data_IF_502987083955
#
_entry.id   IF_502987083955
#
_cell.length_a   1.000
_cell.length_b   1.000
_cell.length_c   1.000
_cell.angle_alpha   90.00
_cell.angle_beta   90.00
_cell.angle_gamma   90.00
#
_symmetry.space_group_name_H-M   'P 1'
#
loop_
_entity.id
_entity.type
_entity.pdbx_description
1 polymer ?
#
# COMPACT_ATOMS: atom_id res chain seq x y z
N UNK A 1 -14.48 12.46 18.96
CA UNK A 1 -15.27 10.50 18.84
C UNK A 1 -13.91 9.68 18.83
N UNK A 2 -14.36 8.79 19.46
CA UNK A 2 -13.07 7.92 19.86
C UNK A 2 -12.61 7.19 18.62
N UNK A 3 -11.42 7.25 18.29
CA UNK A 3 -10.57 6.39 16.98
C UNK A 3 -10.76 5.10 16.92
N UNK A 4 -11.80 4.25 15.73
CA UNK A 4 -12.03 3.00 16.24
C UNK A 4 -10.89 2.08 16.04
N UNK A 5 -10.94 1.13 17.05
CA UNK A 5 -9.71 0.00 17.19
C UNK A 5 -9.64 -0.44 15.87
N UNK A 6 -8.43 -0.94 16.07
CA UNK A 6 -7.66 -2.02 14.96
C UNK A 6 -7.80 -2.89 15.26
N UNK A 7 -8.13 -3.66 16.51
CA UNK A 7 -8.33 -4.81 16.94
C UNK A 7 -9.31 -4.83 18.39
N UNK A 8 -9.89 -6.37 18.37
CA UNK A 8 -10.39 -6.39 19.11
C UNK A 8 -9.92 -8.17 20.09
N UNK A 9 -9.84 -8.37 21.63
CA UNK A 9 -9.78 -9.02 22.48
C UNK A 9 -10.55 -9.84 22.15
N UNK A 10 -10.35 -11.43 22.32
CA UNK A 10 -11.75 -12.24 21.98
C UNK A 10 -10.82 -13.56 22.79
N UNK A 11 -11.95 -14.34 23.18
CA UNK A 11 -11.27 -15.70 24.30
C UNK A 11 -11.72 -17.09 22.96
N UNK A 12 -9.90 -17.18 22.93
CA UNK A 12 -10.12 -18.76 21.78
C UNK A 12 -9.56 -19.44 22.48
N UNK A 13 -9.56 -20.78 21.84
CA UNK A 13 -8.99 -22.42 22.10
C UNK A 13 -7.72 -22.24 21.96
N UNK A 14 -6.10 -22.11 22.83
CA UNK A 14 -4.72 -22.79 21.99
C UNK A 14 -4.54 -23.70 22.30
N UNK A 15 -4.60 -24.75 21.43
CA UNK A 15 -3.59 -25.90 21.52
C UNK A 15 -2.14 -25.27 21.43
N UNK A 16 -1.13 -25.37 22.60
CA UNK A 16 0.36 -25.35 23.13
C UNK A 16 0.73 -26.89 23.65
N UNK A 17 2.00 -27.15 23.05
CA UNK A 17 2.41 -28.72 23.68
C UNK A 17 1.79 -30.21 24.49
N UNK A 18 0.96 -30.10 23.11
CA UNK A 18 -0.17 -30.97 23.67
C UNK A 18 -1.60 -31.02 24.44
N UNK A 19 -1.44 -29.88 24.45
CA UNK A 19 -3.06 -29.79 25.35
C UNK A 19 -3.71 -28.33 24.44
N UNK A 20 -5.23 -27.98 24.89
CA UNK A 20 -6.05 -27.54 24.38
C UNK A 20 -6.23 -26.44 25.86
N UNK A 21 -5.88 -25.12 25.83
CA UNK A 21 -6.31 -24.15 26.93
C UNK A 21 -7.09 -23.50 26.30
N UNK A 22 -7.64 -22.48 27.18
CA UNK A 22 -8.40 -21.38 26.81
C UNK A 22 -7.47 -20.36 27.44
N UNK A 23 -7.63 -19.19 26.77
CA UNK A 23 -6.47 -17.80 26.66
C UNK A 23 -7.25 -16.66 25.62
N UNK A 24 -7.05 -15.25 25.94
CA UNK A 24 -7.50 -14.39 24.84
C UNK A 24 -6.46 -14.29 23.53
N UNK A 25 -6.51 -13.55 22.78
CA UNK A 25 -5.69 -13.40 21.37
C UNK A 25 -6.31 -12.04 20.86
N UNK A 26 -5.44 -11.10 20.72
CA UNK A 26 -5.43 -10.01 19.46
C UNK A 26 -5.90 -10.17 18.17
N UNK A 27 -7.57 -9.71 18.01
CA UNK A 27 -7.74 -9.95 16.43
C UNK A 27 -7.60 -8.77 15.78
N UNK A 28 -7.12 -8.44 14.75
CA UNK A 28 -7.44 -7.30 13.89
C UNK A 28 -8.60 -7.44 13.58
N UNK A 29 -9.78 -5.80 13.41
CA UNK A 29 -10.94 -5.85 13.07
C UNK A 29 -10.53 -5.50 11.58
N UNK A 30 -11.41 -6.25 10.65
CA UNK A 30 -11.77 -6.06 9.29
C UNK A 30 -13.08 -5.16 9.14
N UNK A 31 -13.18 -4.47 8.30
CA UNK A 31 -14.48 -3.19 7.99
C UNK A 31 -14.78 -2.87 6.45
N UNK A 32 -15.89 -3.22 5.81
CA UNK A 32 -16.00 -2.18 4.94
C UNK A 32 -15.69 -1.05 4.41
N UNK A 33 -15.71 -0.39 3.48
CA UNK A 33 -15.26 0.96 3.15
C UNK A 33 -16.09 1.06 1.98
N UNK A 34 -16.74 1.63 1.51
CA UNK A 34 -17.59 1.97 0.18
C UNK A 34 -17.13 3.48 0.00
N UNK A 35 -16.69 3.75 -1.35
CA UNK A 35 -16.14 4.86 -1.62
C UNK A 35 -17.38 5.21 -3.24
N UNK A 36 -17.91 6.38 -2.94
CA UNK A 36 -18.42 7.36 -4.16
C UNK A 36 -17.72 8.45 -4.87
N UNK A 37 -17.59 8.12 -5.87
CA UNK A 37 -17.00 9.39 -6.58
C UNK A 37 -17.88 10.67 -7.19
N UNK A 38 -17.95 12.04 -7.56
CA UNK A 38 -18.74 12.09 -7.89
C UNK A 38 -20.21 11.97 -7.45
N UNK A 39 -20.91 11.39 -6.45
CA UNK A 39 -22.14 10.65 -6.13
C UNK A 39 -22.07 9.71 -6.78
N UNK A 40 -21.80 9.39 -7.54
CA UNK A 40 -21.50 7.21 -8.26
C UNK A 40 -20.57 6.97 -7.25
N UNK A 41 -21.34 5.14 -6.61
CA UNK A 41 -20.64 3.90 -6.40
C UNK A 41 -19.52 3.85 -6.95
N UNK A 42 -18.25 3.61 -6.34
CA UNK A 42 -17.11 3.17 -7.36
C UNK A 42 -16.99 1.71 -7.14
N UNK A 43 -16.60 1.71 -5.49
CA UNK A 43 -16.18 0.57 -5.08
C UNK A 43 -16.23 0.18 -3.75
N UNK A 44 -16.29 -0.79 -2.84
CA UNK A 44 -15.96 -1.43 -1.69
C UNK A 44 -14.72 -1.92 -1.34
N UNK A 45 -13.92 -1.25 -0.70
CA UNK A 45 -12.56 -2.02 0.09
C UNK A 45 -12.95 -2.64 1.08
N UNK A 46 -11.92 -3.53 1.96
CA UNK A 46 -12.53 -4.38 2.78
C UNK A 46 -10.61 -3.79 3.33
N UNK A 47 -10.72 -3.22 4.99
CA UNK A 47 -9.41 -2.79 5.37
C UNK A 47 -9.74 -2.52 6.67
N UNK A 48 -8.56 -2.03 7.16
CA UNK A 48 -8.21 -1.82 8.27
C UNK A 48 -9.12 -0.70 9.01
N UNK A 49 -9.65 -0.26 10.09
CA UNK A 49 -10.31 0.75 10.48
C UNK A 49 -9.15 1.85 10.64
N UNK A 50 -9.42 3.08 10.10
CA UNK A 50 -8.88 4.42 9.92
C UNK A 50 -8.10 4.61 8.87
N UNK A 51 -7.82 5.67 8.94
CA UNK A 51 -7.22 6.31 7.38
C UNK A 51 -7.68 5.94 6.69
N UNK A 52 -8.87 6.28 6.12
CA UNK A 52 -9.20 6.38 5.04
C UNK A 52 -9.55 7.22 4.23
N UNK A 53 -9.32 8.27 4.31
CA UNK A 53 -9.17 9.63 3.10
C UNK A 53 -7.98 8.99 2.52
N UNK A 54 -6.52 8.69 3.44
CA UNK A 54 -5.83 8.30 2.23
C UNK A 54 -5.81 7.24 1.65
N UNK A 55 -6.48 6.06 2.53
CA UNK A 55 -6.90 4.63 1.36
C UNK A 55 -7.51 4.99 0.18
N UNK A 56 -8.54 6.00 0.22
CA UNK A 56 -9.30 6.24 -1.22
C UNK A 56 -8.51 7.13 -1.75
N UNK A 57 -7.92 8.26 -1.58
CA UNK A 57 -7.24 8.71 -2.35
C UNK A 57 -5.73 8.16 -3.41
N UNK A 58 -5.14 7.09 -2.57
CA UNK A 58 -4.49 6.04 -2.81
C UNK A 58 -5.26 5.22 -4.25
N UNK A 59 -5.91 4.87 -3.52
CA UNK A 59 -7.01 3.73 -4.70
C UNK A 59 -6.99 4.45 -5.58
N UNK A 60 -7.82 6.08 -5.74
CA UNK A 60 -8.39 6.78 -7.13
C UNK A 60 -6.68 7.16 -7.92
N UNK A 61 -5.91 7.40 -7.07
CA UNK A 61 -4.76 7.30 -7.88
C UNK A 61 -4.18 6.16 -8.84
N UNK A 62 -3.82 5.23 -7.64
CA UNK A 62 -3.44 3.45 -8.74
C UNK A 62 -4.50 3.47 -9.35
N UNK A 63 -5.55 3.16 -9.22
CA UNK A 63 -6.98 3.01 -10.31
C UNK A 63 -6.32 4.53 -11.71
N UNK A 64 -5.66 5.28 -11.82
CA UNK A 64 -5.75 6.64 -12.72
C UNK A 64 -6.99 7.45 -12.88
N UNK A 65 -7.94 7.29 -11.57
CA UNK A 65 -9.06 7.89 -11.72
C UNK A 65 -8.82 9.46 -11.32
N UNK A 66 -7.79 9.85 -10.70
CA UNK A 66 -7.02 11.10 -10.47
C UNK A 66 -5.58 10.85 -10.64
N UNK A 67 -4.58 11.77 -10.89
CA UNK A 67 -3.26 12.17 -10.98
C UNK A 67 -2.63 13.08 -10.02
N UNK A 68 -3.24 13.99 -9.80
CA UNK A 68 -3.18 15.03 -8.68
C UNK A 68 -4.06 15.07 -7.27
N UNK A 69 -3.48 15.60 -6.60
CA UNK A 69 -4.98 16.13 -4.73
C UNK A 69 -5.28 17.49 -5.89
N UNK A 70 -4.69 17.94 -6.35
CA UNK A 70 -5.57 19.19 -7.29
C UNK A 70 -7.01 19.32 -7.74
N UNK A 71 -7.31 17.72 -7.96
CA UNK A 71 -7.91 17.31 -8.96
C UNK A 71 -9.30 17.57 -8.18
N UNK A 72 -8.95 17.07 -6.76
CA UNK A 72 -10.44 16.76 -5.65
C UNK A 72 -10.45 18.08 -4.93
N UNK A 73 -11.85 18.29 -5.30
CA UNK A 73 -12.67 19.33 -4.49
C UNK A 73 -13.12 19.25 -2.86
N UNK A 74 -13.13 17.81 -3.02
CA UNK A 74 -13.84 17.80 -1.17
C UNK A 74 -14.08 16.35 -0.91
N UNK A 75 -13.52 15.68 0.33
CA UNK A 75 -13.46 14.29 0.90
C UNK A 75 -14.07 14.71 1.84
N UNK A 76 -15.61 13.68 1.71
CA UNK A 76 -16.29 13.74 3.61
C UNK A 76 -16.36 12.12 3.32
N UNK A 77 -16.14 12.01 4.67
CA UNK A 77 -16.16 10.09 5.56
C UNK A 77 -17.38 10.45 6.53
N UNK A 78 -17.73 9.22 6.69
CA UNK A 78 -18.71 8.92 7.78
C UNK A 78 -18.16 7.30 7.90
N UNK A 79 -17.05 7.60 8.90
CA UNK A 79 -16.34 6.29 9.28
C UNK A 79 -17.39 5.62 10.31
N UNK A 80 -18.40 5.66 10.86
CA UNK A 80 -19.23 4.90 11.58
C UNK A 80 -20.40 3.80 10.53
N UNK A 81 -20.85 4.36 8.94
CA UNK A 81 -21.28 3.80 7.62
C UNK A 81 -20.22 3.04 7.29
N UNK A 82 -19.11 3.33 7.19
CA UNK A 82 -18.11 2.63 6.53
C UNK A 82 -18.38 3.62 4.95
N UNK A 83 -18.57 4.89 4.96
CA UNK A 83 -18.54 5.49 3.56
C UNK A 83 -18.38 6.58 3.53
N UNK A 84 -17.37 6.82 2.21
CA UNK A 84 -16.35 7.45 1.92
C UNK A 84 -16.88 8.76 0.60
N UNK A 85 -17.46 9.94 0.36
CA UNK A 85 -17.43 10.72 -1.02
C UNK A 85 -16.57 11.85 -1.22
N UNK A 86 -16.12 11.14 -2.37
CA UNK A 86 -15.13 12.25 -3.35
C UNK A 86 -15.55 12.94 -4.01
N UNK A 87 -15.52 14.16 -4.08
CA UNK A 87 -15.89 15.14 -5.16
C UNK A 87 -14.68 16.20 -5.78
N UNK A 88 -14.55 15.53 -7.40
CA UNK A 88 -13.81 16.34 -8.14
C UNK A 88 -14.19 17.62 -8.83
N UNK A 89 -13.08 18.00 -9.23
CA UNK A 89 -13.39 19.63 -10.33
C UNK A 89 -14.08 19.17 -11.38
N UNK A 90 -13.92 17.76 -11.99
CA UNK A 90 -14.50 17.56 -13.54
C UNK A 90 -14.69 15.85 -13.38
N UNK A 91 -15.96 15.73 -14.26
CA UNK A 91 -16.69 14.40 -14.00
C UNK A 91 -15.15 13.41 -14.86
N UNK A 92 -14.97 12.12 -13.64
CA UNK A 92 -14.28 11.61 -13.89
C UNK A 92 -14.61 10.49 -15.25
N UNK A 93 -14.24 10.28 -16.21
CA UNK A 93 -15.07 9.51 -17.43
C UNK A 93 -15.08 7.87 -17.46
N UNK A 94 -13.66 7.63 -16.55
CA UNK A 94 -13.62 6.37 -16.18
C UNK A 94 -14.57 5.38 -15.54
N UNK A 95 -15.23 6.33 -14.47
CA UNK A 95 -15.92 5.96 -13.48
C UNK A 95 -17.50 4.90 -13.54
N UNK A 96 -17.95 5.19 -14.93
CA UNK A 96 -18.90 4.80 -15.29
C UNK A 96 -18.64 3.39 -15.73
N UNK A 97 -17.09 2.77 -16.01
CA UNK A 97 -17.02 1.71 -16.18
C UNK A 97 -16.40 0.62 -15.10
N UNK A 98 -16.23 1.43 -14.14
CA UNK A 98 -16.18 1.08 -12.60
C UNK A 98 -17.22 -0.10 -12.07
N UNK A 99 -18.30 0.20 -12.39
CA UNK A 99 -19.34 -0.15 -11.60
C UNK A 99 -19.63 -1.87 -11.67
N UNK A 100 -19.07 -2.51 -11.93
CA UNK A 100 -19.40 -4.05 -11.20
C UNK A 100 -18.06 -4.31 -9.78
N UNK A 101 -18.76 -4.40 -8.78
CA UNK A 101 -18.92 -4.19 -7.38
C UNK A 101 -17.18 -5.25 -7.53
N UNK A 102 -15.88 -4.29 -7.54
CA UNK A 102 -14.74 -5.25 -7.16
C UNK A 102 -14.39 -4.92 -5.66
N UNK A 103 -14.71 -6.25 -4.91
CA UNK A 103 -14.54 -6.86 -3.71
C UNK A 103 -12.94 -7.00 -3.72
N UNK A 104 -12.54 -5.95 -3.61
CA UNK A 104 -10.27 -6.25 -4.07
C UNK A 104 -9.80 -6.22 -2.43
N UNK A 105 -10.56 -7.62 -2.07
CA UNK A 105 -9.55 -7.85 -0.96
C UNK A 105 -8.97 -9.81 -1.59
N UNK A 106 -7.82 -9.26 -1.62
CA UNK A 106 -6.57 -10.13 -1.59
C UNK A 106 -6.75 -11.45 -2.28
N UNK A 107 -7.26 -12.01 -2.86
CA UNK A 107 -7.94 -13.24 -3.81
C UNK A 107 -7.79 -13.55 -5.28
N UNK A 108 -7.06 -13.42 -6.31
CA UNK A 108 -7.12 -13.30 -8.13
C UNK A 108 -8.56 -13.92 -8.56
N UNK A 109 -9.21 -12.79 -9.15
CA UNK A 109 -10.11 -13.22 -10.17
C UNK A 109 -10.56 -12.54 -10.48
N UNK A 110 -10.04 -11.39 -11.22
CA UNK A 110 -11.42 -10.09 -11.07
C UNK A 110 -11.10 -8.95 -11.89
N UNK A 111 -10.58 -9.44 -13.47
CA UNK A 111 -10.41 -8.67 -14.84
C UNK A 111 -9.11 -7.81 -14.60
N UNK A 112 -8.71 -6.97 -13.15
CA UNK A 112 -8.06 -6.17 -13.04
C UNK A 112 -6.53 -6.34 -13.50
N UNK A 113 -6.25 -7.36 -13.76
CA UNK A 113 -4.79 -8.35 -14.45
C UNK A 113 -4.88 -7.79 -15.48
N UNK A 114 -5.73 -7.72 -16.17
CA UNK A 114 -5.67 -7.09 -17.90
C UNK A 114 -5.84 -5.36 -17.88
N UNK A 115 -6.24 -5.03 -17.10
CA UNK A 115 -6.42 -3.40 -17.06
C UNK A 115 -4.59 -3.04 -16.75
N UNK A 116 -4.41 -3.42 -15.48
CA UNK A 116 -2.98 -3.24 -14.71
C UNK A 116 -1.62 -3.39 -16.15
N UNK A 117 -1.84 -4.51 -16.87
CA UNK A 117 -0.81 -5.04 -17.49
C UNK A 117 -1.18 -4.00 -18.69
N UNK A 118 -2.53 -3.56 -19.43
CA UNK A 118 -2.61 -2.53 -20.58
C UNK A 118 -1.97 -1.04 -19.78
N UNK A 119 -2.55 -1.17 -18.53
CA UNK A 119 -1.55 0.75 -18.10
C UNK A 119 -0.51 0.71 -18.04
N UNK A 120 0.18 -0.41 -17.20
CA UNK A 120 1.70 -0.54 -17.26
C UNK A 120 2.37 -0.05 -18.88
N UNK A 121 2.03 0.13 -19.64
CA UNK A 121 2.29 0.55 -21.12
C UNK A 121 2.37 1.60 -21.45
N UNK A 122 1.21 2.65 -20.47
CA UNK A 122 1.42 3.81 -20.88
C UNK A 122 1.76 5.12 -19.71
N UNK A 123 2.22 4.08 -18.58
CA UNK A 123 3.57 4.73 -17.47
C UNK A 123 4.61 4.52 -18.01
N UNK A 124 5.18 5.86 -18.36
CA UNK A 124 6.49 6.44 -18.08
C UNK A 124 7.39 5.35 -17.43
N UNK A 125 8.92 4.70 -17.99
CA UNK A 125 10.09 4.52 -16.78
C UNK A 125 10.17 5.63 -15.83
N UNK A 126 10.48 5.23 -14.95
CA UNK A 126 10.89 5.85 -13.72
C UNK A 126 12.04 6.25 -13.74
N UNK A 127 12.76 7.64 -14.40
CA UNK A 127 14.13 8.44 -13.72
C UNK A 127 14.22 9.12 -12.71
N UNK A 128 15.40 8.47 -12.32
CA UNK A 128 15.94 8.89 -11.01
C UNK A 128 17.31 8.47 -10.69
N UNK A 129 18.38 10.09 -10.15
CA UNK A 129 19.70 9.85 -10.23
C UNK A 129 20.10 9.45 -8.44
N UNK A 130 18.56 9.12 -7.66
CA UNK A 130 19.12 9.25 -6.26
C UNK A 130 19.64 7.75 -5.94
N UNK A 131 20.69 8.03 -5.13
CA UNK A 131 21.32 6.85 -4.61
C UNK A 131 20.71 6.58 -3.54
N UNK A 132 20.68 5.37 -3.09
CA UNK A 132 20.62 4.79 -1.64
C UNK A 132 21.85 3.96 -1.42
N UNK A 133 22.23 4.24 0.57
CA UNK A 133 22.76 3.87 0.77
C UNK A 133 22.09 2.29 1.27
N UNK A 134 22.79 1.40 1.45
CA UNK A 134 22.70 0.07 1.80
C UNK A 134 22.19 0.01 3.36
N UNK A 135 23.29 0.74 4.06
CA UNK A 135 23.30 0.90 5.51
C UNK A 135 21.88 1.69 5.80
N UNK A 136 21.47 2.43 5.01
CA UNK A 136 19.83 3.64 5.06
C UNK A 136 18.74 2.58 5.01
N UNK A 137 19.31 1.78 3.89
CA UNK A 137 17.86 0.75 3.34
C UNK A 137 17.82 -0.12 4.13
N UNK A 138 18.67 -0.43 5.44
CA UNK A 138 19.02 -1.55 6.22
C UNK A 138 17.94 -0.82 7.80
N UNK A 139 18.85 0.02 8.17
CA UNK A 139 18.02 1.04 8.92
C UNK A 139 16.17 1.23 8.65
N UNK A 140 15.67 1.46 7.55
CA UNK A 140 14.56 1.71 6.84
C UNK A 140 13.80 0.77 7.80
N UNK A 141 14.37 -0.49 7.05
CA UNK A 141 13.74 -1.61 7.35
C UNK A 141 13.57 -2.24 8.84
N UNK A 142 14.42 -2.10 9.64
CA UNK A 142 14.04 -1.89 10.96
C UNK A 142 13.32 -1.56 11.45
N UNK A 143 13.08 -0.28 11.38
CA UNK A 143 12.47 1.12 11.61
C UNK A 143 10.99 0.67 11.41
N UNK A 144 10.37 0.28 10.11
CA UNK A 144 9.34 -0.32 9.77
C UNK A 144 8.61 -1.60 10.67
N UNK A 145 9.90 -2.53 10.62
CA UNK A 145 9.04 -3.67 11.81
C UNK A 145 9.24 -3.28 13.28
N UNK A 146 10.09 -2.23 14.05
CA UNK A 146 9.84 -1.58 14.68
C UNK A 146 8.46 -0.68 14.89
N UNK A 147 8.13 -0.22 13.66
CA UNK A 147 6.89 0.76 14.22
C UNK A 147 5.42 0.00 13.70
N UNK A 148 5.68 -1.51 13.57
CA UNK A 148 4.31 -1.73 13.15
C UNK A 148 4.11 -2.86 14.42
N UNK A 149 3.31 -1.76 15.19
CA UNK A 149 2.58 -1.85 16.58
C UNK A 149 1.36 -3.15 16.41
N UNK A 150 0.26 -3.01 15.45
CA UNK A 150 -0.71 -4.12 15.19
C UNK A 150 -0.15 -5.49 14.68
N UNK A 151 0.68 -4.99 13.63
CA UNK A 151 0.89 -6.99 13.31
C UNK A 151 1.96 -7.27 14.93
N UNK A 152 2.65 -6.70 15.25
CA UNK A 152 3.42 -7.42 16.72
C UNK A 152 2.51 -8.05 17.59
N UNK A 153 1.21 -7.34 18.07
CA UNK A 153 0.37 -8.39 18.70
C UNK A 153 -0.78 -8.91 18.14
N UNK A 154 -0.93 -8.87 16.68
CA UNK A 154 -2.21 -9.53 16.30
C UNK A 154 -1.50 -10.75 15.20
N UNK A 155 -0.55 -10.28 14.52
CA UNK A 155 -0.12 -10.76 13.17
C UNK A 155 -0.40 -10.48 12.13
N UNK A 156 -1.77 -10.02 12.29
CA UNK A 156 -3.03 -10.04 10.88
C UNK A 156 -3.02 -9.13 10.34
N UNK A 157 -1.59 -8.32 9.90
CA UNK A 157 -1.82 -6.83 9.14
C UNK A 157 -0.49 -6.97 8.59
N UNK A 158 -0.54 -6.41 7.42
CA UNK A 158 0.93 -5.83 6.60
C UNK A 158 1.03 -4.28 6.45
N UNK A 159 2.21 -3.76 6.31
CA UNK A 159 2.75 -2.54 6.92
C UNK A 159 3.28 -2.01 5.67
N UNK A 160 3.52 -0.97 5.52
CA UNK A 160 4.21 -0.16 4.04
C UNK A 160 4.25 1.54 4.48
N UNK A 161 5.55 1.83 3.66
CA UNK A 161 5.81 2.78 4.23
C UNK A 161 6.47 3.98 3.49
N UNK A 162 7.24 4.97 3.24
CA UNK A 162 7.54 5.87 2.58
C UNK A 162 8.74 6.14 3.24
N UNK A 163 10.14 6.54 2.67
CA UNK A 163 11.45 6.49 3.69
C UNK A 163 12.52 7.28 2.71
N UNK A 164 13.85 7.80 3.49
CA UNK A 164 14.98 8.35 2.45
C UNK A 164 15.93 8.68 3.58
N UNK A 165 17.29 7.53 3.20
CA UNK A 165 18.48 8.57 4.13
C UNK A 165 18.21 7.63 5.51
N UNK A 166 17.64 6.70 5.72
CA UNK A 166 17.55 6.33 6.64
C UNK A 166 16.26 6.22 7.61
N UNK A 167 15.47 6.95 7.16
CA UNK A 167 14.03 8.10 8.27
C UNK A 167 12.97 7.67 7.68
N UNK A 168 12.09 7.42 8.56
CA UNK A 168 10.50 6.78 7.48
C UNK A 168 9.82 7.82 7.47
N UNK A 169 9.75 8.72 6.27
CA UNK A 169 8.34 9.58 6.44
C UNK A 169 7.09 9.57 6.60
N UNK A 170 6.60 8.23 6.29
CA UNK A 170 5.21 8.05 7.26
C UNK A 170 5.19 6.26 7.15
N UNK A 171 3.90 6.04 7.46
CA UNK A 171 3.62 4.31 7.92
C UNK A 171 2.31 4.14 8.18
N UNK A 172 1.71 3.02 6.93
CA UNK A 172 0.63 2.87 7.52
C UNK A 172 0.02 1.05 7.58
N UNK A 173 -0.38 0.84 8.20
CA UNK A 173 -1.18 -0.49 8.49
C UNK A 173 -1.87 -1.07 7.72
N UNK A 174 -2.29 -1.85 7.75
CA UNK A 174 -3.96 -2.84 6.79
C UNK A 174 -3.52 -3.87 6.89
N UNK A 175 -4.96 -4.78 6.64
CA UNK A 175 -5.43 -6.31 7.01
C UNK A 175 -5.02 -6.52 5.17
N UNK A 176 -5.24 -5.67 4.16
CA UNK A 176 -4.19 -5.93 2.88
C UNK A 176 -3.44 -5.16 2.71
N UNK A 177 -1.86 -5.97 2.19
CA UNK A 177 -1.08 -5.20 1.51
C UNK A 177 -0.89 -3.77 0.55
N UNK A 178 -2.46 -4.19 -0.78
CA UNK A 178 -2.43 -3.13 -1.06
C UNK A 178 -3.00 -1.53 -0.75
N UNK A 179 -3.83 -2.01 0.15
CA UNK A 179 -4.42 -0.68 0.81
C UNK A 179 -3.30 -0.47 2.09
N UNK A 180 -2.67 -0.83 2.36
CA UNK A 180 -1.04 -0.53 3.45
C UNK A 180 -0.58 0.13 2.21
N UNK A 181 -0.42 0.01 1.09
CA UNK A 181 0.50 0.83 -0.13
C UNK A 181 -0.28 2.15 -0.44
N UNK A 182 -1.76 1.88 -0.59
CA UNK A 182 -2.88 3.03 -1.13
C UNK A 182 -2.97 3.82 0.03
N UNK A 183 -2.77 4.06 1.16
CA UNK A 183 -2.27 4.21 2.37
C UNK A 183 -0.95 5.70 2.52
N UNK A 184 -0.20 4.89 2.13
CA UNK A 184 1.04 5.46 1.86
C UNK A 184 1.25 6.55 0.74
N UNK A 185 0.42 6.08 -0.46
CA UNK A 185 0.37 7.12 -1.55
C UNK A 185 -0.54 8.20 -1.60
N UNK A 186 -1.74 7.88 -1.05
CA UNK A 186 -3.08 8.83 -0.55
C UNK A 186 -2.28 10.10 0.09
N UNK A 187 -1.58 9.59 1.14
CA UNK A 187 -0.71 10.72 2.03
C UNK A 187 0.11 11.24 1.23
N UNK A 188 1.01 10.80 0.30
CA UNK A 188 2.13 11.02 -0.44
C UNK A 188 1.39 12.23 -1.18
N UNK A 189 0.03 12.09 -1.58
CA UNK A 189 -0.70 12.89 -3.33
C UNK A 189 -1.10 14.08 -2.19
N UNK A 190 -2.27 13.53 -0.66
CA UNK A 190 -2.53 14.79 0.28
C UNK A 190 -1.43 15.55 0.46
N UNK A 191 -0.19 15.04 0.55
CA UNK A 191 0.84 16.41 1.34
C UNK A 191 1.56 16.86 0.38
N UNK A 192 1.42 16.24 -1.04
CA UNK A 192 2.23 16.97 -2.30
C UNK A 192 3.82 16.45 -1.95
N UNK A 193 4.11 15.60 -1.56
CA UNK A 193 5.43 14.71 -1.31
C UNK A 193 6.27 14.37 -2.51
N UNK A 194 7.77 15.24 -2.37
CA UNK A 194 8.93 14.87 -3.98
C UNK A 194 9.22 13.07 -3.28
N UNK A 195 8.78 12.52 -4.41
CA UNK A 195 8.95 10.94 -4.11
C UNK A 195 10.12 10.36 -5.11
N UNK A 196 10.78 11.21 -5.68
CA UNK A 196 11.79 10.52 -6.64
C UNK A 196 13.14 10.85 -5.76
N UNK A 197 13.62 10.79 -4.67
CA UNK A 197 14.30 10.23 -3.63
C UNK A 197 14.05 9.71 -2.70
N UNK A 198 13.23 8.21 -2.78
CA UNK A 198 12.19 7.71 -1.68
C UNK A 198 12.11 6.73 -2.04
N UNK A 199 12.06 5.62 -1.26
CA UNK A 199 11.67 4.08 -1.09
C UNK A 199 10.49 3.89 -0.71
N UNK A 200 9.53 3.20 -1.51
CA UNK A 200 8.51 2.48 -0.78
C UNK A 200 8.86 1.14 0.09
N UNK A 201 8.52 1.48 1.20
CA UNK A 201 8.74 0.06 1.88
C UNK A 201 7.31 -0.50 2.07
N UNK A 202 7.81 -2.65 2.45
CA UNK A 202 7.07 -2.91 2.73
C UNK A 202 7.24 -4.77 3.23
N UNK A 203 6.50 -4.80 4.30
CA UNK A 203 6.46 -6.36 5.00
C UNK A 203 6.18 -7.26 4.01
N UNK A 204 4.84 -7.26 2.95
CA UNK A 204 4.39 -8.12 2.37
C UNK A 204 5.23 -8.29 0.96
N UNK A 205 4.67 -9.35 -0.07
CA UNK A 205 5.34 -9.95 -1.33
C UNK A 205 4.92 -8.62 -2.39
N UNK A 206 5.81 -8.24 -3.14
CA UNK A 206 6.06 -7.53 -3.95
C UNK A 206 5.50 -8.32 -5.43
N UNK A 207 4.01 -7.81 -6.05
CA UNK A 207 3.30 -8.19 -6.85
C UNK A 207 3.64 -7.13 -8.21
N UNK A 208 3.71 -7.32 -9.51
CA UNK A 208 3.78 -6.24 -10.51
C UNK A 208 3.07 -5.38 -10.11
N UNK A 209 1.22 -5.48 -9.66
CA UNK A 209 0.38 -3.76 -9.41
C UNK A 209 0.77 -3.36 -8.09
N UNK A 210 1.82 -3.56 -7.30
CA UNK A 210 2.58 -2.97 -6.20
C UNK A 210 4.02 -2.23 -6.96
N UNK A 211 4.56 -2.58 -8.11
CA UNK A 211 5.59 -1.91 -8.88
C UNK A 211 4.89 -0.63 -9.67
N UNK A 212 3.56 -1.24 -10.39
CA UNK A 212 2.87 -0.03 -10.92
C UNK A 212 2.25 1.00 -9.47
N UNK A 213 1.76 0.57 -8.73
CA UNK A 213 1.38 1.56 -7.50
C UNK A 213 2.72 2.53 -7.42
N UNK A 214 4.00 2.36 -7.10
CA UNK A 214 5.22 2.48 -6.83
C UNK A 214 5.07 3.59 -8.33
N UNK A 215 5.56 3.09 -9.56
CA UNK A 215 5.73 3.93 -10.28
C UNK A 215 4.65 5.12 -11.16
N UNK A 216 3.13 4.69 -10.99
CA UNK A 216 2.34 5.62 -10.39
C UNK A 216 3.21 7.75 -10.04
N UNK A 217 3.48 7.26 -8.63
CA UNK A 217 4.25 8.26 -7.96
C UNK A 217 5.83 8.30 -8.08
N UNK A 218 6.24 7.93 -9.38
CA UNK A 218 7.73 8.06 -9.52
C UNK A 218 8.58 7.16 -8.00
N UNK A 219 8.52 6.82 -7.88
CA UNK A 219 9.04 6.09 -6.39
C UNK A 219 9.94 5.17 -6.97
N UNK A 220 11.50 5.80 -7.28
CA UNK A 220 12.34 4.96 -8.20
C UNK A 220 12.73 3.44 -6.91
N UNK A 221 12.48 3.07 -5.84
CA UNK A 221 12.78 2.01 -5.32
C UNK A 221 12.13 1.34 -4.27
N UNK A 222 11.53 0.07 -4.61
CA UNK A 222 11.29 -0.69 -4.02
C UNK A 222 11.41 -1.54 -2.89
N UNK A 223 11.51 -1.56 -1.42
CA UNK A 223 12.04 -2.97 -0.57
C UNK A 223 11.05 -3.56 0.13
N UNK A 224 11.55 -4.83 0.36
CA UNK A 224 10.34 -5.49 0.72
C UNK A 224 11.31 -6.36 1.89
N UNK A 225 10.74 -6.97 3.06
CA UNK A 225 10.94 -7.86 3.56
C UNK A 225 10.31 -9.13 3.25
N UNK A 226 9.87 -9.24 2.11
CA UNK A 226 9.73 -10.27 1.38
C UNK A 226 9.97 -10.96 -0.14
N UNK A 227 9.68 -11.81 -0.68
CA UNK A 227 10.05 -11.73 -1.80
C UNK A 227 9.01 -11.06 -2.85
N UNK A 228 9.78 -10.36 -4.33
CA UNK A 228 8.84 -10.49 -4.88
C UNK A 228 8.83 -11.74 -5.95
N UNK A 229 7.30 -11.53 -6.97
CA UNK A 229 6.99 -12.64 -8.08
C UNK A 229 8.22 -12.47 -9.56
N UNK A 230 8.27 -12.87 -10.60
CA UNK A 230 9.22 -12.53 -11.51
C UNK A 230 8.38 -11.66 -12.48
N UNK A 231 7.17 -11.61 -12.56
CA UNK A 231 6.48 -10.41 -13.61
C UNK A 231 6.71 -9.18 -12.42
N UNK A 232 7.07 -9.19 -11.06
CA UNK A 232 6.87 -7.81 -10.93
C UNK A 232 8.76 -7.55 -11.02
N UNK A 233 9.92 -8.50 -10.76
CA UNK A 233 10.93 -8.43 -11.42
C UNK A 233 11.18 -7.57 -13.03
N UNK A 234 10.35 -8.66 -14.18
CA UNK A 234 10.62 -7.96 -15.53
C UNK A 234 9.60 -6.68 -15.66
N UNK A 235 8.47 -6.35 -14.68
CA UNK A 235 8.29 -4.68 -14.55
C UNK A 235 9.24 -3.87 -13.63
N UNK A 236 9.56 -4.12 -13.02
CA UNK A 236 11.15 -3.40 -12.37
C UNK A 236 11.84 -2.66 -13.32
N UNK A 237 12.67 -4.11 -14.00
CA UNK A 237 13.09 -3.13 -15.48
C UNK A 237 12.96 -2.70 -16.39
N UNK A 238 11.51 -3.17 -16.87
CA UNK A 238 10.86 -1.98 -17.73
C UNK A 238 10.54 -0.86 -16.76
N UNK A 239 9.68 -0.56 -15.97
CA UNK A 239 9.59 0.81 -15.46
C UNK A 239 11.07 1.67 -14.60
N UNK A 240 12.46 1.13 -14.64
CA UNK A 240 13.27 1.55 -14.52
C UNK A 240 13.21 1.56 -12.47
N UNK A 241 12.35 0.63 -11.85
CA UNK A 241 12.46 0.95 -10.53
C UNK A 241 13.47 -0.71 -9.80
N UNK A 242 14.19 0.36 -8.68
CA UNK A 242 15.14 -0.80 -7.82
C UNK A 242 14.28 -1.86 -7.62
N UNK A 243 14.31 -2.65 -7.38
CA UNK A 243 13.36 -3.50 -6.71
C UNK A 243 14.44 -4.46 -6.11
N UNK A 244 14.03 -4.48 -4.74
CA UNK A 244 15.30 -4.76 -3.41
C UNK A 244 13.92 -6.24 -2.19
N UNK A 245 14.48 -7.04 -2.60
CA UNK A 245 13.61 -7.95 -1.39
C UNK A 245 14.19 -8.84 -0.40
N UNK A 246 13.95 -9.85 0.45
CA UNK A 246 13.98 -10.54 0.99
C UNK A 246 14.70 -9.27 2.69
N UNK A 247 14.65 -8.08 2.52
CA UNK A 247 15.85 -7.54 3.11
C UNK A 247 14.91 -7.79 4.65
N UNK A 248 16.15 -8.13 5.45
CA UNK A 248 15.94 -8.42 7.21
C UNK A 248 17.19 -8.01 7.86
N UNK A 249 16.96 -7.40 8.89
CA UNK A 249 18.14 -6.91 9.28
C UNK A 249 19.23 -6.18 8.81
N UNK A 250 20.64 -6.71 8.43
CA UNK A 250 21.50 -6.34 7.47
C UNK A 250 21.66 -7.12 6.02
N UNK A 251 20.68 -7.49 5.48
CA UNK A 251 20.88 -8.30 4.79
C UNK A 251 19.67 -8.23 3.35
N UNK A 252 19.93 -7.94 2.53
CA UNK A 252 18.78 -8.20 1.49
C UNK A 252 19.24 -8.62 0.22
N UNK A 253 18.43 -8.99 -1.31
CA UNK A 253 18.35 -9.23 -2.36
C UNK A 253 18.19 -8.01 -3.51
N UNK A 254 19.15 -7.87 -4.49
CA UNK A 254 18.35 -6.94 -5.55
C UNK A 254 18.10 -7.15 -6.50
N UNK A 255 17.11 -6.72 -7.00
CA UNK A 255 16.68 -7.72 -8.36
C UNK A 255 16.37 -7.08 -9.60
N UNK A 256 17.00 -5.86 -9.30
CA UNK A 256 16.72 -4.93 -10.80
C UNK A 256 17.19 -3.67 -10.25
N UNK A 257 17.99 -3.09 -11.55
CA UNK A 257 18.19 -1.47 -11.34
C UNK A 257 19.67 -1.83 -10.04
N UNK A 258 20.24 -2.15 -9.91
CA UNK A 258 21.74 -1.89 -8.97
C UNK A 258 22.50 -0.82 -8.86
N UNK A 259 22.53 -0.14 -9.79
CA UNK A 259 23.37 0.87 -9.74
C UNK A 259 23.27 1.91 -9.04
N UNK A 260 21.66 2.27 -8.62
CA UNK A 260 21.19 3.35 -7.57
C UNK A 260 21.41 2.73 -5.77
N UNK A 261 22.02 1.54 -5.72
CA UNK A 261 22.59 1.34 -4.34
C UNK A 261 23.95 1.45 -4.12
N UNK A 262 24.50 2.11 -3.32
CA UNK A 262 25.51 2.12 -2.69
C UNK A 262 26.03 1.48 -1.50
N UNK A 263 27.57 1.19 -1.44
CA UNK A 263 27.65 -0.08 -0.16
C UNK A 263 28.79 -0.33 -0.12
#
# INVERSE_FOLDING_TARGET
MATPSTYTQRGIIKYDRGEMRETNAMIVNEVPLTLYLNDAELATLVCSPGNYRELAVGFLATEGLITSCSEIREISCREDEGLLWIQTHSPVPQAENFLRRQIASCCGKGRALLYFVNDARQIQPVKSEALFAASAMAKLMSALDESSATFRVTGGVHSAGLGSGGDITVMYEDIGRHNAVDKVLGYTLLNRLVTGDKCLLLTGRVSSEILIKAARLGIPLVLSRSAPTMLAVELADELGITLVGFARGRSFSIYSHNERITG
#
